data_IF_446363754724
#
_entry.id   IF_446363754724
#
_cell.length_a   1.000
_cell.length_b   1.000
_cell.length_c   1.000
_cell.angle_alpha   90.00
_cell.angle_beta   90.00
_cell.angle_gamma   90.00
#
_symmetry.space_group_name_H-M   'P 1'
#
loop_
_entity.id
_entity.type
_entity.pdbx_description
1 polymer ?
#
# COMPACT_ATOMS: atom_id res chain seq x y z
N UNK A 1 -2.54 11.95 -30.79
CA UNK A 1 -3.04 13.00 -29.94
C UNK A 1 -2.51 12.55 -28.49
N UNK A 2 -2.30 13.03 -27.52
CA UNK A 2 -2.13 12.10 -26.20
C UNK A 2 -3.01 13.00 -25.21
N UNK A 3 -2.61 12.47 -23.92
CA UNK A 3 -3.84 12.92 -22.66
C UNK A 3 -2.49 12.30 -21.69
N UNK A 4 -3.10 13.36 -20.53
CA UNK A 4 -2.58 13.44 -19.08
C UNK A 4 -3.49 12.41 -18.33
N UNK A 5 -2.20 11.72 -17.72
CA UNK A 5 -3.00 10.65 -16.22
C UNK A 5 -2.35 11.00 -14.68
N UNK A 6 -2.84 11.03 -14.12
CA UNK A 6 -2.10 11.39 -12.51
C UNK A 6 -2.47 10.26 -11.60
N UNK A 7 -1.26 10.03 -10.71
CA UNK A 7 -1.64 9.45 -9.47
C UNK A 7 -1.21 9.73 -8.38
N UNK A 8 -1.34 9.85 -7.76
CA UNK A 8 -1.21 9.99 -6.21
C UNK A 8 -0.35 9.19 -4.87
N UNK A 9 0.83 9.32 -4.25
CA UNK A 9 1.37 8.51 -3.16
C UNK A 9 0.90 9.30 -2.01
N UNK A 10 0.82 8.68 -0.60
CA UNK A 10 0.99 9.52 0.60
C UNK A 10 2.22 8.97 1.40
N UNK A 11 2.90 9.31 2.41
CA UNK A 11 4.06 8.74 2.96
C UNK A 11 3.32 7.92 3.99
N UNK A 12 4.45 7.38 5.15
CA UNK A 12 4.41 6.22 5.94
C UNK A 12 3.43 7.36 7.21
N UNK A 13 3.60 8.41 7.37
CA UNK A 13 3.55 9.87 8.29
C UNK A 13 1.85 10.35 8.10
N UNK A 14 1.30 9.82 6.70
CA UNK A 14 -0.17 10.23 6.39
C UNK A 14 -0.81 9.62 7.58
N UNK A 15 -1.89 10.29 8.24
CA UNK A 15 -2.78 9.93 8.69
C UNK A 15 -3.74 8.64 8.77
N UNK A 16 -4.59 8.27 7.34
CA UNK A 16 -4.85 7.23 7.13
C UNK A 16 -3.10 6.06 7.13
N UNK A 17 -2.11 6.46 7.01
CA UNK A 17 -1.38 5.57 6.67
C UNK A 17 -0.61 4.72 8.33
N UNK A 18 -0.77 6.05 8.89
CA UNK A 18 -0.32 5.88 10.17
C UNK A 18 -1.71 4.67 11.26
N UNK A 19 -3.18 5.17 10.65
CA UNK A 19 -3.98 3.68 10.85
C UNK A 19 -4.17 2.76 10.33
N UNK A 20 -3.46 2.52 9.37
CA UNK A 20 -3.29 1.00 8.42
C UNK A 20 -1.86 0.34 8.93
N UNK A 21 -0.91 1.11 9.42
CA UNK A 21 0.33 0.88 9.97
C UNK A 21 -0.04 -0.33 11.16
N UNK A 22 -0.79 0.64 11.88
CA UNK A 22 -1.55 0.01 13.25
C UNK A 22 -2.09 -1.34 13.39
N UNK A 23 -3.12 -0.97 12.24
CA UNK A 23 -3.95 -2.24 12.13
C UNK A 23 -3.04 -3.68 11.77
N UNK A 24 -2.35 -3.03 11.09
CA UNK A 24 -1.20 -4.14 10.50
C UNK A 24 0.04 -4.89 11.26
N UNK A 25 0.09 -3.78 11.97
CA UNK A 25 1.18 -4.34 13.07
C UNK A 25 0.26 -5.05 14.21
N UNK A 26 -0.48 -4.63 14.62
CA UNK A 26 -1.64 -5.84 15.42
C UNK A 26 -1.74 -6.94 15.13
N UNK A 27 -2.31 -7.31 13.65
CA UNK A 27 -2.42 -8.29 12.76
C UNK A 27 -0.91 -8.89 12.92
N UNK A 28 -0.08 -8.62 12.71
CA UNK A 28 1.27 -9.22 12.47
C UNK A 28 1.60 -10.02 13.58
N UNK A 29 1.69 -9.42 14.67
CA UNK A 29 1.57 -9.87 16.12
C UNK A 29 0.51 -11.04 16.65
N UNK A 30 -0.46 -10.78 16.12
CA UNK A 30 -1.70 -12.11 16.10
C UNK A 30 -0.88 -13.57 15.55
N UNK A 31 -0.74 -13.02 14.31
CA UNK A 31 -0.52 -13.98 13.36
C UNK A 31 0.63 -14.65 13.58
N UNK A 32 1.62 -14.08 14.52
CA UNK A 32 2.69 -14.44 14.95
C UNK A 32 3.31 -15.74 16.07
N UNK A 33 2.32 -15.06 16.58
CA UNK A 33 1.70 -16.19 18.07
C UNK A 33 0.29 -17.14 17.98
N UNK A 34 -0.07 -16.87 16.76
CA UNK A 34 -1.51 -17.60 16.68
C UNK A 34 -2.03 -17.56 14.96
N UNK A 35 -1.66 -18.31 13.79
CA UNK A 35 -1.08 -18.35 12.73
C UNK A 35 -2.75 -18.81 12.53
N UNK A 36 -3.66 -18.96 13.07
CA UNK A 36 -5.01 -19.46 12.95
C UNK A 36 -6.03 -18.59 13.24
N UNK A 37 -5.12 -17.09 13.82
CA UNK A 37 -5.64 -15.74 14.15
C UNK A 37 -6.70 -15.14 13.37
N UNK A 38 -8.22 -14.86 13.76
CA UNK A 38 -8.91 -14.07 12.73
C UNK A 38 -9.21 -12.90 12.92
N UNK A 39 -8.53 -11.73 12.39
CA UNK A 39 -8.83 -10.27 12.74
C UNK A 39 -9.25 -9.59 11.82
N UNK A 40 -10.42 -8.30 12.42
CA UNK A 40 -10.86 -7.55 11.11
C UNK A 40 -10.37 -6.28 12.50
N UNK A 41 -9.35 -5.79 12.17
CA UNK A 41 -8.98 -4.38 13.25
C UNK A 41 -8.89 -2.97 12.38
N UNK A 42 -9.28 -2.08 12.73
CA UNK A 42 -9.98 -1.19 12.37
C UNK A 42 -8.97 0.31 13.46
N UNK A 43 -8.16 1.34 12.83
CA UNK A 43 -7.39 2.18 13.74
C UNK A 43 -8.41 3.41 13.01
N UNK A 44 -8.82 4.59 14.62
CA UNK A 44 -8.62 5.73 14.01
C UNK A 44 -7.53 5.83 14.61
N UNK A 45 -7.16 7.76 14.27
CA UNK A 45 -6.42 8.46 15.06
C UNK A 45 -6.79 9.97 15.02
N UNK A 46 -6.48 10.67 15.14
CA UNK A 46 -6.69 12.62 15.60
C UNK A 46 -5.29 13.04 16.96
N UNK A 47 -6.03 14.53 17.14
CA UNK A 47 -4.91 15.41 17.90
C UNK A 47 -5.03 14.35 18.94
N UNK A 48 -3.56 14.03 19.38
CA UNK A 48 -3.51 13.43 20.48
C UNK A 48 -3.90 11.66 21.11
N UNK A 49 -4.65 11.26 20.48
CA UNK A 49 -5.36 10.53 20.53
C UNK A 49 -5.74 9.13 19.63
N UNK A 50 -5.40 7.73 19.61
CA UNK A 50 -5.77 6.72 18.86
C UNK A 50 -6.97 5.80 19.62
N UNK A 51 -7.50 5.28 18.61
CA UNK A 51 -9.21 4.07 19.08
C UNK A 51 -9.02 3.12 18.02
N UNK A 52 -8.14 1.77 18.63
CA UNK A 52 -8.00 0.74 17.77
C UNK A 52 -9.61 0.40 18.85
N UNK A 53 -10.64 -0.53 17.37
CA UNK A 53 -11.53 -1.27 17.13
C UNK A 53 -11.36 -2.40 16.24
N UNK A 54 -12.80 -3.24 16.79
CA UNK A 54 -12.92 -4.05 15.76
C UNK A 54 -13.48 -5.82 16.08
N UNK A 55 -12.84 -6.72 15.37
CA UNK A 55 -12.88 -8.29 15.98
C UNK A 55 -11.88 -8.95 15.96
N UNK A 56 -11.73 -9.78 17.08
CA UNK A 56 -10.38 -10.92 17.01
C UNK A 56 -10.70 -12.02 17.41
N UNK A 57 -10.53 -12.95 16.68
CA UNK A 57 -10.60 -14.61 17.07
C UNK A 57 -9.11 -15.09 17.70
N UNK A 58 -8.30 -15.39 18.89
CA UNK A 58 -7.40 -15.82 18.97
C UNK A 58 -6.92 -16.16 19.72
N UNK A 59 -6.48 -17.16 20.12
CA UNK A 59 -6.55 -18.16 21.28
C UNK A 59 -5.13 -16.89 22.27
N UNK A 60 -4.01 -15.92 22.12
CA UNK A 60 -3.27 -15.16 21.91
C UNK A 60 -3.87 -14.16 22.88
N UNK A 61 -3.07 -13.61 24.26
CA UNK A 61 -3.47 -12.61 24.05
C UNK A 61 -2.47 -11.36 24.00
N UNK A 62 -2.69 -10.39 23.44
CA UNK A 62 -2.00 -8.85 22.52
C UNK A 62 -2.09 -7.77 23.22
N UNK A 63 -0.73 -7.11 23.82
CA UNK A 63 -0.50 -5.97 23.93
C UNK A 63 -0.71 -4.71 22.97
N UNK A 64 -1.88 -4.79 22.79
CA UNK A 64 -2.10 -4.02 21.48
C UNK A 64 -1.81 -2.03 21.96
N UNK A 65 -1.40 -2.00 22.97
CA UNK A 65 -1.13 -0.40 23.22
C UNK A 65 0.47 -0.28 23.06
N UNK A 66 1.32 -1.03 23.83
CA UNK A 66 2.67 -1.19 23.06
C UNK A 66 3.17 -1.49 22.02
N UNK A 67 2.18 -1.94 21.28
CA UNK A 67 2.56 -2.10 19.92
C UNK A 67 1.86 -1.03 18.93
N UNK A 68 0.63 -0.40 18.69
CA UNK A 68 0.47 0.98 18.53
C UNK A 68 1.56 1.96 18.86
N UNK A 69 1.87 2.25 20.13
CA UNK A 69 2.83 3.33 20.27
C UNK A 69 4.12 3.01 19.67
N UNK A 70 4.90 1.73 19.87
CA UNK A 70 6.02 1.19 18.76
C UNK A 70 5.82 1.55 17.47
N UNK A 71 4.82 1.39 17.26
CA UNK A 71 4.48 1.70 15.48
C UNK A 71 4.06 3.36 15.09
N UNK A 72 3.69 3.61 15.94
CA UNK A 72 3.61 5.67 15.88
C UNK A 72 5.10 5.70 15.82
N UNK A 73 6.22 5.26 17.20
CA UNK A 73 7.45 5.79 17.31
C UNK A 73 8.42 5.78 15.96
N UNK A 74 8.08 4.26 15.80
CA UNK A 74 8.73 3.94 14.40
C UNK A 74 8.33 4.65 13.16
N UNK A 75 6.87 5.18 13.16
CA UNK A 75 6.80 6.13 11.54
C UNK A 75 7.45 7.21 11.92
N UNK A 76 7.85 8.04 13.30
CA UNK A 76 8.69 9.14 13.44
C UNK A 76 7.74 10.16 14.30
N UNK A 77 6.80 10.06 15.09
CA UNK A 77 5.97 10.95 15.42
C UNK A 77 6.51 10.55 16.89
N UNK A 78 7.54 11.43 17.45
CA UNK A 78 8.27 11.54 18.91
C UNK A 78 8.00 12.01 19.39
N UNK A 79 7.85 13.33 19.03
CA UNK A 79 7.94 15.18 20.16
C UNK A 79 6.39 15.17 20.11
N UNK A 80 6.61 16.17 21.36
CA UNK A 80 4.81 16.22 21.73
C UNK A 80 4.57 17.34 21.29
N UNK A 81 5.81 18.47 20.52
CA UNK A 81 5.05 19.55 19.94
C UNK A 81 4.33 19.03 18.38
N UNK A 82 4.32 17.47 17.58
CA UNK A 82 3.76 17.49 16.63
C UNK A 82 2.45 17.39 17.21
N UNK A 83 1.68 17.36 18.38
CA UNK A 83 0.77 17.24 19.18
C UNK A 83 -0.21 15.51 18.73
N UNK A 84 0.88 14.95 18.60
CA UNK A 84 0.58 13.46 18.37
C UNK A 84 1.80 12.72 18.64
N UNK A 85 1.77 11.94 19.16
CA UNK A 85 3.79 10.99 19.59
C UNK A 85 2.72 9.99 20.21
N UNK A 86 4.35 8.85 20.11
CA UNK A 86 3.60 7.54 20.27
C UNK A 86 4.07 7.05 22.25
N UNK A 87 4.60 8.26 22.63
CA UNK A 87 4.45 8.27 23.95
C UNK A 87 3.63 8.79 24.85
N UNK A 88 2.97 9.95 24.41
CA UNK A 88 2.04 9.98 25.59
C UNK A 88 0.39 10.42 25.00
N UNK A 89 0.12 10.02 23.56
CA UNK A 89 -1.03 9.81 23.01
C UNK A 89 -2.10 9.11 24.21
N UNK A 90 -3.23 8.94 23.83
CA UNK A 90 -4.39 8.01 24.55
C UNK A 90 -4.56 7.47 23.43
N UNK A 91 -4.43 6.14 23.87
CA UNK A 91 -5.00 4.82 23.11
C UNK A 91 -5.89 4.42 23.73
N UNK A 92 -7.15 4.05 23.39
CA UNK A 92 -8.43 3.44 24.07
C UNK A 92 -8.58 1.66 22.69
N UNK A 93 -9.08 1.19 23.10
CA UNK A 93 -9.06 -0.03 22.84
C UNK A 93 -10.71 -0.38 23.06
N UNK A 94 -11.45 -0.88 21.74
CA UNK A 94 -12.81 -1.29 21.67
C UNK A 94 -12.91 -3.09 20.87
N UNK A 95 -11.69 -3.60 21.37
CA UNK A 95 -11.77 -5.09 20.88
C UNK A 95 -12.92 -6.11 21.65
N UNK A 96 -14.19 -6.83 20.32
CA UNK A 96 -14.78 -7.58 21.10
C UNK A 96 -14.49 -9.05 20.08
N UNK A 97 -14.90 -10.48 20.56
CA UNK A 97 -14.61 -11.59 19.98
C UNK A 97 -15.89 -11.94 18.57
N UNK A 98 -15.31 -12.51 17.15
CA UNK A 98 -16.16 -12.56 16.13
C UNK A 98 -17.45 -13.03 16.56
N UNK A 99 -18.44 -12.80 15.19
CA UNK A 99 -19.99 -13.37 15.51
C UNK A 99 -19.65 -14.95 15.47
N UNK A 100 -20.15 -15.66 16.10
CA UNK A 100 -20.36 -16.93 15.99
C UNK A 100 -21.22 -17.14 14.15
N UNK A 101 -22.16 -16.09 14.29
CA UNK A 101 -23.22 -16.44 12.80
C UNK A 101 -22.16 -16.49 11.71
N UNK A 102 -21.10 -15.10 11.81
CA UNK A 102 -20.35 -15.61 10.31
C UNK A 102 -19.79 -16.81 10.41
N UNK A 103 -19.27 -17.45 11.23
CA UNK A 103 -18.08 -18.62 11.71
C UNK A 103 -19.37 -19.67 11.13
N UNK A 104 -20.37 -19.71 11.19
CA UNK A 104 -21.18 -20.83 11.00
C UNK A 104 -21.03 -21.05 9.43
N UNK A 105 -21.29 -20.17 8.65
CA UNK A 105 -21.35 -19.76 7.01
C UNK A 105 -20.15 -20.10 6.41
N UNK A 106 -18.88 -19.85 7.29
CA UNK A 106 -17.78 -20.00 6.39
C UNK A 106 -16.78 -21.41 6.87
N UNK A 107 -17.05 -21.97 8.28
CA UNK A 107 -16.56 -23.10 8.48
C UNK A 107 -17.08 -24.28 8.43
N UNK A 108 -16.34 -25.39 7.03
CA UNK A 108 -16.90 -26.82 6.87
C UNK A 108 -16.14 -27.66 7.18
N UNK A 109 -16.42 -29.03 7.55
CA UNK A 109 -15.48 -29.93 7.63
C UNK A 109 -14.31 -30.20 6.79
N UNK A 110 -14.69 -29.90 5.62
CA UNK A 110 -13.35 -29.78 4.70
C UNK A 110 -12.93 -28.31 4.70
N UNK A 111 -11.83 -28.21 5.14
CA UNK A 111 -11.60 -27.33 5.45
C UNK A 111 -10.44 -26.48 3.62
N UNK A 112 -10.58 -27.39 2.54
CA UNK A 112 -10.75 -26.89 1.00
C UNK A 112 -11.65 -26.13 0.41
N UNK A 113 -12.75 -26.66 1.27
CA UNK A 113 -13.97 -26.01 0.75
C UNK A 113 -14.54 -24.96 1.73
N UNK A 114 -13.98 -24.27 2.17
CA UNK A 114 -13.99 -23.01 3.44
C UNK A 114 -14.81 -22.12 2.25
N UNK A 115 -16.19 -21.57 2.88
CA UNK A 115 -16.56 -20.23 2.03
C UNK A 115 -15.81 -19.51 2.36
N UNK A 116 -16.20 -17.92 1.41
CA UNK A 116 -16.12 -17.14 1.34
C UNK A 116 -16.37 -16.13 2.66
N UNK A 117 -15.23 -15.39 3.55
CA UNK A 117 -16.40 -14.68 4.70
C UNK A 117 -16.85 -13.87 4.53
N UNK A 118 -16.89 -12.64 3.30
CA UNK A 118 -17.96 -12.23 2.42
C UNK A 118 -18.22 -12.21 1.63
N UNK A 119 -19.34 -11.70 0.86
CA UNK A 119 -19.32 -11.33 -0.51
C UNK A 119 -18.61 -10.06 -1.24
N UNK A 120 -18.04 -9.86 -2.41
CA UNK A 120 -17.49 -8.85 -3.10
C UNK A 120 -16.78 -9.20 -4.56
N UNK A 121 -16.02 -8.35 -4.98
CA UNK A 121 -15.38 -8.50 -5.96
C UNK A 121 -14.12 -7.28 -5.80
N UNK A 122 -12.86 -8.19 -6.16
CA UNK A 122 -11.34 -8.22 -5.93
C UNK A 122 -11.31 -8.10 -7.75
N UNK A 123 -9.76 -7.01 -7.58
CA UNK A 123 -9.67 -6.53 -8.95
C UNK A 123 -7.95 -6.81 -8.58
N UNK A 124 -7.03 -7.31 -9.56
CA UNK A 124 -5.68 -7.03 -9.64
C UNK A 124 -5.49 -6.34 -11.40
N UNK A 125 -4.58 -5.92 -11.22
CA UNK A 125 -3.68 -5.27 -12.79
C UNK A 125 -2.84 -4.88 -12.61
N UNK A 126 -2.44 -5.47 -14.12
CA UNK A 126 -0.60 -5.04 -14.29
C UNK A 126 -0.08 -4.50 -16.02
N UNK A 127 0.67 -3.83 -16.15
CA UNK A 127 0.84 -3.08 -16.86
C UNK A 127 1.93 -3.49 -17.18
N UNK A 128 2.83 -3.27 -18.70
CA UNK A 128 4.12 -3.25 -19.08
C UNK A 128 4.77 -1.63 -19.39
N UNK A 129 4.49 -0.87 -18.15
CA UNK A 129 4.95 0.06 -18.13
C UNK A 129 6.46 0.58 -17.15
N UNK A 130 6.18 -0.53 -16.71
CA UNK A 130 7.76 -0.31 -15.16
C UNK A 130 8.32 -1.50 -15.07
N UNK A 131 9.27 -2.26 -14.67
CA UNK A 131 9.84 -3.55 -14.47
C UNK A 131 9.15 -4.20 -13.66
N UNK A 132 8.15 -3.39 -12.60
CA UNK A 132 7.40 -4.58 -11.67
C UNK A 132 6.19 -4.53 -12.03
N UNK A 133 5.71 -4.29 -13.24
CA UNK A 133 4.40 -4.40 -13.89
C UNK A 133 3.58 -3.51 -12.82
N UNK A 134 3.89 -1.85 -12.82
CA UNK A 134 3.09 -1.10 -12.16
C UNK A 134 2.70 -0.09 -13.29
N UNK A 135 1.58 0.69 -13.22
CA UNK A 135 1.43 1.87 -13.27
C UNK A 135 2.58 3.03 -13.02
N UNK A 136 3.35 3.30 -14.31
CA UNK A 136 4.38 4.78 -13.61
C UNK A 136 4.24 5.65 -12.78
N UNK A 137 3.10 5.81 -13.20
CA UNK A 137 2.43 7.02 -12.42
C UNK A 137 2.55 6.78 -11.03
N UNK A 138 2.13 5.80 -10.71
CA UNK A 138 2.04 5.83 -9.41
C UNK A 138 3.32 5.66 -8.35
N UNK A 139 3.82 4.13 -9.54
CA UNK A 139 5.40 3.47 -8.82
C UNK A 139 5.98 4.41 -8.77
N UNK A 140 6.02 5.90 -9.81
CA UNK A 140 6.72 7.05 -9.16
C UNK A 140 6.34 7.59 -8.01
N UNK A 141 5.23 8.02 -7.72
CA UNK A 141 5.05 8.81 -6.73
C UNK A 141 4.79 8.06 -5.61
N UNK A 142 4.95 6.35 -5.65
CA UNK A 142 5.48 5.55 -4.17
C UNK A 142 7.24 6.01 -3.80
N UNK A 143 7.57 5.60 -5.08
CA UNK A 143 9.27 6.00 -5.07
C UNK A 143 9.62 7.35 -4.09
N UNK A 144 9.10 8.56 -4.88
CA UNK A 144 9.53 9.55 -4.22
C UNK A 144 9.42 9.70 -2.39
N UNK A 145 7.66 8.92 -2.18
CA UNK A 145 7.57 9.15 -0.98
C UNK A 145 8.12 8.62 0.26
N UNK A 146 8.35 7.16 -0.80
CA UNK A 146 9.37 6.12 0.48
C UNK A 146 11.17 6.91 0.39
N UNK A 147 11.34 7.58 -0.33
CA UNK A 147 12.73 8.13 -0.55
C UNK A 147 12.77 9.46 0.78
N UNK A 148 11.71 10.48 -0.12
CA UNK A 148 11.69 11.25 1.13
C UNK A 148 11.92 10.74 2.67
N UNK A 149 11.27 9.90 2.74
CA UNK A 149 11.17 9.03 4.21
C UNK A 149 12.62 8.49 4.48
N UNK A 150 13.24 7.88 3.68
CA UNK A 150 14.49 7.56 3.91
C UNK A 150 15.14 8.65 4.21
N UNK A 151 15.62 9.99 3.49
CA UNK A 151 15.94 11.17 3.38
C UNK A 151 15.84 11.16 5.37
N UNK A 152 14.34 11.64 5.67
CA UNK A 152 13.88 11.64 6.98
C UNK A 152 14.39 10.96 7.72
N UNK A 153 14.99 9.93 7.81
CA UNK A 153 15.23 8.66 8.78
C UNK A 153 16.78 9.04 9.10
N UNK A 154 17.24 9.23 7.89
CA UNK A 154 18.78 9.50 7.95
C UNK A 154 18.89 10.43 8.66
N UNK A 155 18.17 11.59 8.39
CA UNK A 155 18.55 12.80 9.43
C UNK A 155 19.97 13.87 9.27
N UNK A 156 20.15 13.42 8.22
CA UNK A 156 21.70 13.82 7.65
C UNK A 156 21.51 15.52 6.74
N UNK A 157 20.56 15.02 5.53
CA UNK A 157 19.54 16.60 4.67
C UNK A 157 18.26 16.60 4.85
N UNK A 158 17.77 17.46 4.58
CA UNK A 158 16.74 17.87 4.53
C UNK A 158 16.52 18.01 5.93
N UNK A 159 17.04 18.08 7.45
CA UNK A 159 16.42 17.60 8.80
C UNK A 159 15.23 18.07 9.01
N UNK A 160 14.43 19.54 8.71
CA UNK A 160 13.22 20.21 8.82
C UNK A 160 12.51 19.22 8.76
N UNK A 161 12.25 18.14 7.63
CA UNK A 161 11.58 16.85 7.32
C UNK A 161 10.34 16.52 8.43
N UNK A 162 9.17 16.54 8.66
CA UNK A 162 8.23 15.57 9.44
C UNK A 162 7.22 14.57 8.74
N UNK A 163 7.06 13.91 9.74
CA UNK A 163 6.54 12.46 9.26
C UNK A 163 5.71 12.24 7.79
N UNK A 164 4.65 13.41 7.83
CA UNK A 164 3.45 13.70 6.91
C UNK A 164 3.99 13.99 5.47
N UNK A 165 3.46 13.54 4.53
CA UNK A 165 3.81 13.95 3.13
C UNK A 165 2.76 13.68 1.94
N UNK A 166 2.56 14.08 0.65
CA UNK A 166 1.91 13.57 -0.53
C UNK A 166 2.65 13.69 -1.75
N UNK A 167 2.19 12.89 -2.33
CA UNK A 167 3.06 12.84 -3.61
C UNK A 167 1.92 12.79 -4.90
N UNK A 168 1.67 13.57 -5.91
CA UNK A 168 1.21 13.14 -7.06
C UNK A 168 2.49 13.02 -8.56
N UNK A 169 2.26 12.24 -9.70
CA UNK A 169 2.88 12.01 -10.73
C UNK A 169 1.53 11.98 -12.17
N UNK A 170 1.99 13.69 -12.61
CA UNK A 170 1.50 13.53 -13.85
C UNK A 170 2.48 12.73 -15.44
N UNK A 171 1.90 11.80 -15.49
CA UNK A 171 2.57 11.72 -17.28
C UNK A 171 2.08 12.02 -18.30
N UNK A 172 2.40 12.27 -19.11
CA UNK A 172 1.68 12.08 -20.81
C UNK A 172 1.93 11.52 -21.39
N UNK A 173 0.63 10.30 -21.96
CA UNK A 173 0.61 9.46 -22.45
C UNK A 173 0.06 9.83 -23.93
N UNK A 174 0.61 9.02 -25.08
CA UNK A 174 -0.12 8.82 -26.28
C UNK A 174 -1.18 8.11 -26.44
N UNK A 175 -2.26 8.05 -27.55
CA UNK A 175 -3.26 7.53 -27.54
C UNK A 175 -3.15 6.33 -27.40
N UNK A 176 -2.69 5.61 -27.69
CA UNK A 176 -2.28 4.20 -27.38
C UNK A 176 -1.45 3.68 -26.14
N UNK A 177 -1.81 4.78 -24.83
CA UNK A 177 -1.23 4.47 -23.69
C UNK A 177 -0.09 4.06 -23.36
N UNK A 178 1.09 4.49 -24.62
CA UNK A 178 2.24 4.73 -24.07
C UNK A 178 3.20 5.94 -23.17
N UNK A 179 3.35 5.61 -21.97
CA UNK A 179 4.09 7.39 -21.85
C UNK A 179 5.40 7.32 -21.91
N UNK A 180 4.95 8.59 -22.37
CA UNK A 180 6.09 9.96 -22.97
C UNK A 180 7.01 10.42 -22.14
N UNK A 181 6.38 11.38 -21.52
CA UNK A 181 7.30 12.21 -20.64
C UNK A 181 6.33 12.08 -18.88
N UNK A 182 7.17 12.57 -18.02
CA UNK A 182 6.53 13.25 -16.81
C UNK A 182 6.58 14.80 -17.37
N UNK A 183 4.86 14.99 -17.00
CA UNK A 183 4.70 16.70 -16.99
C UNK A 183 4.94 16.97 -15.56
N UNK A 184 4.25 17.06 -14.63
CA UNK A 184 4.26 17.37 -13.16
C UNK A 184 4.63 16.55 -12.47
N UNK A 185 5.30 16.87 -11.01
CA UNK A 185 5.74 16.19 -9.91
C UNK A 185 5.27 17.47 -8.42
N UNK A 186 3.89 16.93 -7.99
CA UNK A 186 3.41 17.67 -6.99
C UNK A 186 4.78 16.78 -5.57
N UNK A 187 5.03 17.91 -4.86
CA UNK A 187 5.39 16.97 -3.34
C UNK A 187 4.68 18.48 -2.24
N UNK A 188 4.14 18.26 -1.46
CA UNK A 188 3.52 18.64 -0.24
C UNK A 188 4.30 17.99 1.10
N UNK A 189 5.30 18.16 2.06
CA UNK A 189 5.76 17.91 2.84
C UNK A 189 5.69 18.83 4.33
N UNK A 190 5.28 18.13 5.01
CA UNK A 190 5.41 18.52 6.68
C UNK A 190 6.69 19.16 7.10
N UNK A 191 6.70 19.79 8.03
CA UNK A 191 8.33 20.44 8.02
C UNK A 191 8.25 21.39 9.32
N UNK A 192 9.21 21.38 9.72
CA UNK A 192 9.80 21.84 10.91
C UNK A 192 9.63 23.58 10.69
N UNK A 193 9.25 24.52 11.47
CA UNK A 193 9.49 26.18 11.29
C UNK A 193 10.51 26.29 11.17
N UNK A 194 11.07 26.40 10.73
CA UNK A 194 12.83 26.21 10.27
C UNK A 194 13.68 27.60 10.86
N UNK A 195 12.83 28.24 9.58
CA UNK A 195 12.91 30.16 9.29
C UNK A 195 12.52 30.64 10.59
N UNK A 196 12.91 31.59 11.30
CA UNK A 196 12.27 32.80 11.94
C UNK A 196 12.35 33.57 11.42
N UNK A 197 11.48 34.94 11.47
CA UNK A 197 11.18 36.09 10.79
C UNK A 197 12.08 36.06 11.89
N UNK A 198 12.51 37.99 11.31
CA UNK A 198 13.68 39.11 12.27
C UNK A 198 13.49 39.81 13.50
N UNK A 199 11.76 39.85 12.90
CA UNK A 199 10.82 40.85 13.73
C UNK A 199 9.64 40.15 13.87
N UNK A 200 8.73 40.56 14.88
CA UNK A 200 7.31 40.23 14.82
C UNK A 200 6.34 41.03 13.60
N UNK A 201 6.66 40.84 12.49
CA UNK A 201 5.67 42.16 11.50
C UNK A 201 5.52 40.60 11.05
N UNK A 202 4.20 41.16 10.09
CA UNK A 202 3.86 40.26 8.90
C UNK A 202 4.88 40.08 8.25
N UNK A 203 5.42 41.59 7.66
CA UNK A 203 6.29 41.41 6.29
C UNK A 203 7.96 40.23 6.15
N UNK A 204 7.92 40.48 7.91
CA UNK A 204 9.13 39.61 8.23
C UNK A 204 8.74 38.33 8.04
N UNK A 205 7.40 37.77 8.87
CA UNK A 205 6.82 36.12 8.81
C UNK A 205 6.72 35.94 7.36
N UNK A 206 6.29 36.96 6.70
CA UNK A 206 6.32 36.64 4.85
C UNK A 206 7.61 35.91 4.31
N UNK A 207 8.53 36.91 4.64
CA UNK A 207 9.97 36.34 3.97
C UNK A 207 10.12 35.45 4.87
N UNK A 208 10.15 34.97 5.70
CA UNK A 208 10.52 33.83 6.21
C UNK A 208 9.99 32.88 5.96
N UNK A 209 8.74 32.68 5.50
CA UNK A 209 8.15 31.93 4.93
C UNK A 209 8.11 31.70 3.23
N UNK A 210 8.25 32.77 2.68
CA UNK A 210 8.87 32.33 1.29
C UNK A 210 10.43 32.04 1.32
N UNK A 211 11.47 32.47 1.89
CA UNK A 211 12.70 32.01 2.44
C UNK A 211 12.67 30.09 2.58
N UNK A 212 11.66 29.84 3.21
CA UNK A 212 11.61 28.34 3.97
C UNK A 212 11.26 27.36 3.03
N UNK A 213 9.99 27.84 2.00
CA UNK A 213 9.28 27.12 0.94
C UNK A 213 10.69 27.34 -0.46
N UNK A 214 11.13 28.25 -0.57
CA UNK A 214 12.36 28.40 -1.54
C UNK A 214 13.29 27.36 -1.25
N UNK A 215 13.77 27.00 0.14
CA UNK A 215 14.92 26.12 0.22
C UNK A 215 14.03 24.97 0.23
N UNK A 216 12.75 24.24 0.71
CA UNK A 216 12.47 23.22 0.20
C UNK A 216 12.01 22.96 -1.05
N UNK A 217 11.61 23.71 -1.92
CA UNK A 217 11.79 23.25 -3.10
C UNK A 217 12.79 23.22 -4.10
N UNK A 218 14.26 23.75 -3.49
CA UNK A 218 15.61 23.53 -3.95
C UNK A 218 16.14 22.05 -3.66
N UNK A 219 15.70 21.68 -2.19
CA UNK A 219 15.91 20.34 -1.93
C UNK A 219 15.37 19.51 -2.64
N UNK A 220 13.87 19.23 -2.80
CA UNK A 220 13.40 18.42 -3.65
C UNK A 220 14.03 18.43 -4.78
N UNK A 221 14.33 19.12 -5.30
CA UNK A 221 14.82 19.40 -7.20
C UNK A 221 16.07 18.70 -6.94
N UNK A 222 16.82 19.35 -5.55
CA UNK A 222 18.29 19.02 -5.92
C UNK A 222 19.14 17.85 -5.20
N UNK A 223 17.98 17.47 -3.92
CA UNK A 223 18.53 16.05 -3.32
C UNK A 223 17.56 15.24 -3.48
N UNK A 224 16.08 15.27 -3.35
CA UNK A 224 15.19 13.98 -3.15
C UNK A 224 15.10 13.65 -4.59
N UNK A 225 14.72 14.56 -6.32
CA UNK A 225 14.65 14.22 -7.21
C UNK A 225 15.98 12.92 -8.03
N UNK A 226 17.25 13.83 -7.67
CA UNK A 226 18.47 12.75 -7.88
C UNK A 226 18.57 11.81 -7.06
N UNK A 227 18.28 11.20 -5.69
CA UNK A 227 17.90 9.96 -5.07
C UNK A 227 17.10 9.09 -5.89
N UNK A 228 16.28 10.04 -6.17
CA UNK A 228 15.00 8.79 -6.79
C UNK A 228 15.25 8.52 -8.13
N UNK A 229 16.01 9.08 -8.88
CA UNK A 229 16.78 9.08 -10.36
C UNK A 229 17.54 8.37 -10.11
N UNK A 230 18.41 7.49 -9.32
CA UNK A 230 19.48 7.03 -8.78
C UNK A 230 18.59 5.28 -8.49
N UNK A 231 17.29 4.62 -8.65
CA UNK A 231 16.64 3.92 -8.49
C UNK A 231 15.70 3.41 -9.53
N UNK A 232 16.14 4.35 -10.39
CA UNK A 232 14.81 4.15 -11.87
C UNK A 232 15.48 3.04 -12.51
N UNK A 233 15.47 2.13 -13.48
CA UNK A 233 15.29 1.69 -14.64
C UNK A 233 15.43 2.47 -15.72
N UNK A 234 16.21 1.89 -17.06
CA UNK A 234 16.74 3.24 -17.94
C UNK A 234 14.89 3.65 -18.64
N UNK A 235 13.99 2.68 -18.52
CA UNK A 235 12.17 3.27 -19.12
C UNK A 235 11.74 3.99 -18.33
N UNK A 236 11.81 3.90 -17.25
CA UNK A 236 11.24 5.17 -16.59
C UNK A 236 12.39 6.59 -16.58
N UNK A 237 13.43 6.13 -16.56
CA UNK A 237 14.08 7.10 -16.44
C UNK A 237 14.31 8.35 -17.20
N UNK A 238 14.20 7.66 -18.20
CA UNK A 238 13.70 7.86 -20.30
C UNK A 238 12.45 9.27 -20.19
N UNK A 239 11.67 8.97 -19.36
CA UNK A 239 10.22 9.98 -19.20
C UNK A 239 10.94 11.08 -17.98
N UNK A 240 11.85 11.61 -17.80
CA UNK A 240 12.61 12.34 -16.87
C UNK A 240 13.39 13.42 -17.85
N UNK A 241 12.47 14.80 -18.65
CA UNK A 241 13.05 16.09 -19.13
C UNK A 241 12.81 16.90 -18.39
N UNK A 242 13.77 18.10 -19.07
CA UNK A 242 13.88 19.11 -17.95
C UNK A 242 12.68 20.57 -18.15
N UNK A 243 11.69 19.78 -18.68
CA UNK A 243 10.60 20.80 -18.64
C UNK A 243 9.45 20.28 -17.45
N UNK A 244 9.92 19.48 -16.46
CA UNK A 244 8.83 18.93 -15.74
C UNK A 244 8.72 20.00 -14.41
N UNK A 245 7.07 20.07 -14.50
CA UNK A 245 6.41 21.02 -13.39
C UNK A 245 6.56 21.19 -12.13
N UNK A 246 7.48 21.29 -11.15
CA UNK A 246 7.72 21.00 -9.57
C UNK A 246 6.63 21.86 -8.85
N UNK A 247 6.04 20.98 -8.30
CA UNK A 247 5.03 22.09 -7.39
C UNK A 247 5.40 21.40 -5.82
N UNK A 248 5.92 22.54 -5.39
CA UNK A 248 6.66 21.75 -4.00
C UNK A 248 6.21 22.87 -2.92
N UNK A 249 5.06 22.38 -1.84
CA UNK A 249 3.99 23.12 -0.93
C UNK A 249 3.29 23.92 -1.45
N UNK A 250 2.56 24.06 -2.20
CA UNK A 250 1.67 25.33 -3.04
C UNK A 250 0.61 25.99 -2.52
N UNK A 251 0.51 25.29 -1.51
CA UNK A 251 -0.39 25.97 -0.47
C UNK A 251 0.37 26.80 1.03
N UNK A 252 1.42 26.82 0.62
CA UNK A 252 2.50 27.56 1.28
C UNK A 252 3.10 26.99 2.93
N UNK A 253 3.07 26.94 3.81
CA UNK A 253 4.16 26.62 4.66
C UNK A 253 3.20 25.22 5.15
N UNK A 254 3.59 24.15 5.46
CA UNK A 254 2.93 22.60 5.96
C UNK A 254 3.76 22.57 7.10
N UNK A 255 3.34 23.27 8.59
CA UNK A 255 4.11 22.85 9.88
C UNK A 255 2.76 21.77 10.85
N UNK A 256 1.86 22.09 10.41
CA UNK A 256 0.54 21.60 10.83
C UNK A 256 0.16 20.23 10.48
N UNK A 257 0.35 19.02 10.59
CA UNK A 257 0.40 18.06 9.63
C UNK A 257 0.44 16.77 10.62
N UNK A 258 -0.12 15.15 10.33
CA UNK A 258 -0.35 14.34 10.52
C UNK A 258 -1.90 14.08 11.35
N UNK A 259 -1.89 13.35 12.22
CA UNK A 259 -2.91 13.29 12.98
C UNK A 259 -3.33 14.62 13.28
N UNK A 260 -2.76 15.54 13.81
CA UNK A 260 -2.92 16.56 14.32
C UNK A 260 -3.68 17.60 13.32
N UNK A 261 -3.10 17.64 11.63
CA UNK A 261 -3.52 18.42 10.97
C UNK A 261 -5.08 17.68 10.51
N UNK A 262 -4.96 16.89 10.80
CA UNK A 262 -6.42 15.41 9.78
C UNK A 262 -6.21 14.36 10.90
N UNK A 263 -7.68 13.53 10.26
CA UNK A 263 -7.97 12.44 11.31
C UNK A 263 -7.64 11.06 10.45
N UNK A 264 -7.01 10.28 10.73
CA UNK A 264 -6.64 9.00 9.74
C UNK A 264 -7.41 7.95 10.54
N UNK A 265 -7.91 7.16 9.49
CA UNK A 265 -8.74 5.64 9.35
C UNK A 265 -8.39 4.85 8.88
N UNK A 266 -8.27 3.57 9.14
CA UNK A 266 -7.82 2.61 8.60
C UNK A 266 -8.70 2.25 7.14
N UNK A 267 -8.18 1.92 6.18
CA UNK A 267 -8.50 1.47 4.60
C UNK A 267 -9.21 2.69 4.00
N UNK A 268 -8.64 4.25 4.32
CA UNK A 268 -9.17 5.66 3.65
C UNK A 268 -8.21 5.64 2.25
N UNK A 269 -7.08 4.99 1.75
CA UNK A 269 -5.78 4.87 0.79
C UNK A 269 -5.92 3.80 0.35
N UNK A 270 -7.36 3.13 -0.26
CA UNK A 270 -7.12 1.60 -0.94
C UNK A 270 -7.15 2.16 -2.30
N UNK A 271 -6.77 3.30 -3.05
CA UNK A 271 -6.34 3.62 -4.25
C UNK A 271 -4.58 3.81 -4.21
N UNK A 272 -4.47 4.47 -3.48
CA UNK A 272 -3.11 4.08 -3.42
C UNK A 272 -2.19 3.01 -3.24
N UNK A 273 -2.62 1.89 -1.95
CA UNK A 273 -2.61 0.63 -1.90
C UNK A 273 -2.80 -0.16 -2.81
N UNK A 274 -3.15 0.23 -4.10
CA UNK A 274 -3.25 -0.66 -5.21
C UNK A 274 -2.81 -0.01 -6.44
N UNK A 275 -3.63 0.58 -7.60
CA UNK A 275 -3.19 0.62 -8.77
C UNK A 275 -2.96 2.71 -9.30
N UNK A 276 -3.56 3.49 -7.70
CA UNK A 276 -3.08 4.80 -8.66
C UNK A 276 -4.37 5.00 -9.54
N UNK A 277 -5.60 4.48 -9.58
CA UNK A 277 -6.35 5.04 -10.41
C UNK A 277 -6.55 4.25 -11.95
N UNK A 278 -5.86 3.35 -12.51
CA UNK A 278 -5.24 2.76 -13.82
C UNK A 278 -6.18 1.57 -13.75
N UNK A 279 -6.10 0.76 -12.26
CA UNK A 279 -6.98 -0.42 -12.72
C UNK A 279 -8.13 -0.03 -11.41
N UNK A 280 -9.62 -0.68 -11.83
CA UNK A 280 -10.58 -0.94 -10.73
C UNK A 280 -9.76 -1.16 -9.64
N UNK A 281 -10.97 -0.80 -8.51
CA UNK A 281 -10.82 -1.66 -7.25
C UNK A 281 -12.56 -2.06 -6.69
N UNK A 282 -12.23 -2.64 -5.74
CA UNK A 282 -13.55 -3.64 -5.41
C UNK A 282 -14.72 -2.83 -4.14
N UNK A 283 -13.56 -1.97 -3.44
CA UNK A 283 -13.96 -1.24 -2.72
C UNK A 283 -13.37 -1.75 -0.75
N UNK A 284 -13.01 -2.60 -0.76
CA UNK A 284 -12.58 -3.60 0.51
C UNK A 284 -11.36 -3.29 0.88
N UNK A 285 -10.99 -2.37 2.39
CA UNK A 285 -9.42 -2.47 2.93
C UNK A 285 -9.38 -3.43 2.91
N UNK A 286 -7.71 -3.53 2.91
CA UNK A 286 -6.67 -4.32 3.57
C UNK A 286 -5.92 -4.61 4.44
N UNK A 287 -5.45 -3.55 5.08
CA UNK A 287 -4.88 -3.21 6.37
C UNK A 287 -6.29 -3.57 7.59
N UNK A 288 -5.60 -4.14 8.40
CA UNK A 288 -5.96 -5.23 9.58
C UNK A 288 -6.78 -6.54 9.31
N UNK A 289 -7.23 -6.67 8.35
CA UNK A 289 -7.91 -8.25 7.82
C UNK A 289 -7.05 -9.41 7.64
N UNK A 290 -6.71 -10.46 8.39
CA UNK A 290 -6.23 -11.51 8.04
C UNK A 290 -7.08 -12.20 6.68
N UNK A 291 -5.96 -12.98 6.43
CA UNK A 291 -6.13 -13.42 5.16
C UNK A 291 -7.49 -14.74 4.49
N UNK A 292 -7.98 -14.88 5.27
CA UNK A 292 -9.60 -15.67 5.37
C UNK A 292 -10.66 -14.31 4.76
N UNK A 293 -10.43 -13.00 4.91
CA UNK A 293 -10.74 -12.15 4.48
C UNK A 293 -10.61 -11.99 2.50
N UNK A 294 -11.39 -12.47 2.04
CA UNK A 294 -11.47 -12.28 0.35
C UNK A 294 -11.04 -11.12 -0.24
N UNK A 295 -11.54 -9.59 0.38
CA UNK A 295 -10.97 -8.44 0.12
C UNK A 295 -9.69 -8.38 0.01
N UNK A 296 -8.50 -8.88 0.95
CA UNK A 296 -7.71 -8.69 0.87
C UNK A 296 -6.99 -10.16 0.27
N UNK A 297 -6.98 -11.29 1.05
CA UNK A 297 -6.24 -12.43 -0.12
C UNK A 297 -6.89 -12.43 -1.58
N UNK A 298 -8.00 -12.31 -2.32
CA UNK A 298 -8.34 -12.29 -3.42
C UNK A 298 -7.51 -11.60 -4.13
N UNK A 299 -7.86 -10.27 -3.87
CA UNK A 299 -7.48 -8.93 -4.42
C UNK A 299 -5.59 -8.88 -4.62
N UNK A 300 -4.76 -9.93 -3.28
CA UNK A 300 -3.50 -10.65 -3.88
C UNK A 300 -3.35 -11.36 -5.03
N UNK A 301 -4.12 -12.40 -5.07
CA UNK A 301 -4.21 -13.56 -5.78
C UNK A 301 -4.71 -12.55 -7.23
N UNK A 302 -5.53 -12.17 -7.87
CA UNK A 302 -5.71 -11.42 -9.04
C UNK A 302 -4.85 -10.42 -9.44
N UNK A 303 -4.04 -9.67 -8.43
CA UNK A 303 -2.54 -9.19 -9.12
C UNK A 303 -1.42 -10.01 -9.49
N UNK A 304 -1.53 -11.39 -8.61
CA UNK A 304 -0.42 -12.28 -8.58
C UNK A 304 -0.59 -12.95 -10.15
N UNK A 305 -2.26 -13.16 -10.50
CA UNK A 305 -2.68 -13.77 -11.98
C UNK A 305 -2.30 -12.43 -12.91
N UNK A 306 -2.63 -11.47 -12.86
CA UNK A 306 -2.55 -10.37 -13.64
C UNK A 306 -0.62 -9.96 -14.15
N UNK A 307 -0.28 -10.01 -12.84
CA UNK A 307 1.66 -9.43 -13.52
C UNK A 307 1.94 -10.88 -13.69
N UNK A 308 1.69 -12.04 -13.08
CA UNK A 308 2.06 -13.40 -14.89
C UNK A 308 1.64 -13.54 -15.78
N UNK A 309 0.75 -13.09 -15.92
CA UNK A 309 0.04 -13.10 -17.39
C UNK A 309 0.54 -11.82 -18.76
N UNK A 310 0.62 -10.53 -17.87
CA UNK A 310 1.71 -9.82 -18.59
C UNK A 310 3.03 -10.55 -19.00
N UNK A 311 3.94 -10.81 -17.70
CA UNK A 311 4.96 -11.04 -17.65
C UNK A 311 5.47 -12.47 -18.85
N UNK A 312 4.08 -13.05 -18.22
CA UNK A 312 4.70 -14.11 -20.20
C UNK A 312 4.21 -13.56 -21.21
N UNK A 313 3.89 -12.62 -21.60
CA UNK A 313 3.41 -12.10 -22.92
C UNK A 313 1.79 -12.34 -23.56
N UNK A 314 1.34 -12.77 -22.90
CA UNK A 314 -0.57 -13.13 -23.13
C UNK A 314 -0.72 -11.39 -23.47
N UNK A 315 -0.79 -10.57 -22.77
CA UNK A 315 -0.96 -9.19 -22.86
C UNK A 315 -0.12 -7.66 -22.28
N UNK A 316 -0.04 -6.34 -23.30
CA UNK A 316 0.72 -6.04 -22.61
C UNK A 316 -0.03 -4.88 -21.23
N UNK A 317 -1.12 -5.37 -21.23
CA UNK A 317 -1.96 -4.72 -19.83
C UNK A 317 -2.94 -5.52 -19.46
N UNK A 318 -3.36 -5.75 -18.35
CA UNK A 318 -4.71 -6.60 -18.33
C UNK A 318 -5.10 -6.61 -16.27
N UNK A 319 -6.53 -6.44 -16.71
CA UNK A 319 -7.03 -6.58 -15.54
C UNK A 319 -7.80 -7.84 -15.17
N UNK A 320 -7.82 -8.34 -13.97
CA UNK A 320 -8.49 -9.58 -13.94
C UNK A 320 -9.02 -9.60 -12.47
N UNK A 321 -10.49 -9.84 -12.52
CA UNK A 321 -11.75 -9.30 -11.78
C UNK A 321 -11.88 -10.97 -10.91
N UNK A 322 -11.95 -10.73 -9.51
CA UNK A 322 -12.47 -12.79 -8.87
C UNK A 322 -13.82 -11.66 -8.21
N UNK A 323 -14.79 -12.43 -8.30
CA UNK A 323 -16.00 -12.30 -7.50
C UNK A 323 -16.43 -13.32 -6.52
N UNK A 324 -17.00 -13.43 -5.40
CA UNK A 324 -17.62 -13.98 -4.35
C UNK A 324 -18.76 -13.91 -4.10
N UNK A 325 -19.44 -14.99 -3.75
CA UNK A 325 -20.50 -14.76 -2.66
C UNK A 325 -20.61 -15.13 -1.31
N UNK A 326 -20.83 -15.05 -0.38
CA UNK A 326 -20.43 -14.71 1.04
C UNK A 326 -20.81 -16.56 1.30
N UNK A 327 -19.93 -17.39 1.95
CA UNK A 327 -20.53 -18.90 2.63
C UNK A 327 -19.92 -19.42 0.64
N UNK A 328 -19.26 -19.51 -0.31
CA UNK A 328 -19.26 -20.21 -1.21
C UNK A 328 -17.54 -20.08 -1.51
N UNK A 329 -17.07 -21.31 -1.42
CA UNK A 329 -16.00 -21.12 -1.92
C UNK A 329 -15.21 -21.46 -3.11
N UNK A 330 -16.46 -21.39 -4.52
CA UNK A 330 -15.44 -20.93 -5.73
C UNK A 330 -16.00 -19.82 -5.90
N UNK A 331 -15.07 -18.66 -6.58
CA UNK A 331 -15.73 -17.28 -7.35
C UNK A 331 -17.28 -17.96 -7.70
N UNK A 332 -17.53 -16.51 -8.23
CA UNK A 332 -19.31 -16.89 -8.82
C UNK A 332 -18.94 -16.28 -10.30
N UNK A 333 -17.75 -15.58 -10.39
CA UNK A 333 -17.22 -15.25 -11.30
C UNK A 333 -16.11 -14.92 -11.64
N UNK A 334 -15.00 -15.17 -12.52
CA UNK A 334 -13.56 -14.51 -13.34
C UNK A 334 -13.95 -13.90 -14.54
N UNK A 335 -13.26 -13.04 -14.38
CA UNK A 335 -13.44 -11.57 -15.67
C UNK A 335 -11.64 -10.94 -15.78
N UNK A 336 -11.76 -10.99 -16.80
CA UNK A 336 -10.28 -10.23 -18.07
C UNK A 336 -11.13 -9.29 -18.60
N UNK A 337 -9.88 -8.20 -18.84
CA UNK A 337 -9.74 -7.21 -19.74
C UNK A 337 -8.26 -7.23 -19.91
N UNK A 338 -8.41 -7.18 -21.49
CA UNK A 338 -7.01 -7.23 -21.77
C UNK A 338 -6.88 -5.56 -22.52
N UNK A 339 -7.84 -5.12 -22.63
CA UNK A 339 -7.74 -3.20 -22.87
C UNK A 339 -7.26 -3.50 -24.47
N UNK A 340 -7.82 -4.56 -25.04
CA UNK A 340 -7.64 -4.61 -26.76
C UNK A 340 -5.55 -4.62 -26.96
N UNK A 341 -4.91 -5.44 -25.83
CA UNK A 341 -3.43 -5.09 -25.93
C UNK A 341 -3.00 -6.79 -25.79
N UNK A 342 -3.61 -7.82 -26.34
CA UNK A 342 -3.72 -8.86 -26.03
C UNK A 342 -3.18 -9.35 -27.42
N UNK A 343 -1.44 -10.43 -26.91
CA UNK A 343 -0.68 -11.25 -27.87
C UNK A 343 -1.55 -12.64 -28.05
N UNK A 344 -2.55 -12.57 -27.70
CA UNK A 344 -2.82 -14.62 -28.11
C UNK A 344 -4.14 -14.10 -28.74
N UNK A 345 -4.23 -15.08 -29.81
CA UNK A 345 -5.50 -15.20 -30.50
C UNK A 345 -6.59 -15.48 -29.83
N UNK A 346 -7.24 -15.20 -28.90
CA UNK A 346 -8.18 -15.60 -27.67
C UNK A 346 -8.79 -14.49 -27.38
N UNK A 347 -10.48 -14.60 -27.16
CA UNK A 347 -11.00 -13.37 -26.46
C UNK A 347 -10.46 -13.47 -25.09
N UNK A 348 -11.11 -12.56 -24.40
CA UNK A 348 -10.86 -12.31 -22.87
C UNK A 348 -11.68 -12.83 -22.13
N UNK A 349 -12.98 -13.70 -22.66
CA UNK A 349 -13.53 -14.54 -22.11
C UNK A 349 -12.72 -15.97 -22.10
N UNK A 350 -12.22 -16.09 -23.28
CA UNK A 350 -11.55 -17.31 -23.78
C UNK A 350 -10.20 -17.45 -22.24
N UNK A 351 -9.48 -16.14 -22.37
CA UNK A 351 -8.54 -16.15 -21.21
C UNK A 351 -8.82 -16.89 -19.75
N UNK A 352 -9.78 -16.18 -19.33
CA UNK A 352 -10.54 -15.93 -18.01
C UNK A 352 -11.05 -17.23 -17.97
N UNK A 353 -11.27 -18.07 -18.87
CA UNK A 353 -11.33 -19.71 -18.59
C UNK A 353 -10.22 -20.36 -18.77
N UNK A 354 -9.75 -20.09 -18.83
CA UNK A 354 -8.12 -20.56 -18.56
C UNK A 354 -7.47 -20.15 -17.64
N UNK A 355 -7.62 -19.08 -17.04
CA UNK A 355 -7.24 -18.80 -15.88
C UNK A 355 -8.00 -19.47 -14.56
N UNK A 356 -9.35 -19.89 -14.82
CA UNK A 356 -10.41 -20.52 -13.67
C UNK A 356 -9.87 -21.88 -13.73
N UNK A 357 -9.12 -22.96 -14.65
CA UNK A 357 -8.72 -23.60 -15.47
C UNK A 357 -7.18 -23.82 -14.51
N UNK A 358 -6.61 -23.10 -14.40
CA UNK A 358 -5.10 -22.83 -14.09
C UNK A 358 -4.55 -22.75 -12.59
N UNK A 359 -5.68 -21.86 -12.24
CA UNK A 359 -5.67 -21.01 -10.69
C UNK A 359 -6.70 -21.77 -9.60
N UNK A 360 -6.40 -22.84 -8.77
CA UNK A 360 -7.33 -22.80 -7.50
C UNK A 360 -7.71 -21.47 -6.35
N UNK A 361 -8.56 -20.87 -6.90
CA UNK A 361 -9.10 -19.89 -6.87
C UNK A 361 -9.96 -19.71 -5.52
N UNK A 362 -9.99 -20.88 -4.81
CA UNK A 362 -11.04 -20.95 -3.22
C UNK A 362 -10.22 -20.19 -2.59
N UNK A 363 -10.83 -19.54 -1.26
CA UNK A 363 -9.93 -18.36 -0.25
C UNK A 363 -8.51 -19.45 0.66
N UNK A 364 -9.24 -20.68 0.67
CA UNK A 364 -7.94 -21.67 1.25
C UNK A 364 -7.05 -21.60 0.50
N UNK A 365 -7.26 -22.36 -0.75
CA UNK A 365 -6.04 -22.50 -1.65
C UNK A 365 -5.26 -20.93 -1.77
N UNK A 366 -5.91 -20.20 -1.90
CA UNK A 366 -5.04 -18.79 -2.02
C UNK A 366 -4.11 -18.54 -0.82
N UNK A 367 -5.01 -18.63 0.30
CA UNK A 367 -3.79 -18.75 1.26
C UNK A 367 -2.90 -19.35 1.56
N UNK A 368 -2.93 -20.83 0.96
CA UNK A 368 -1.89 -21.73 1.03
C UNK A 368 -0.94 -21.32 -0.32
N UNK A 369 -1.27 -20.76 -1.48
CA UNK A 369 -0.50 -20.71 -2.30
C UNK A 369 0.36 -19.21 -2.24
N UNK A 370 -0.41 -18.10 -1.27
CA UNK A 370 0.66 -17.06 -1.27
C UNK A 370 0.95 -16.96 0.08
N UNK A 371 0.95 -18.28 0.75
CA UNK A 371 1.62 -18.53 2.28
C UNK A 371 0.83 -17.13 3.16
N UNK A 372 -0.38 -16.88 2.78
CA UNK A 372 -0.32 -15.55 3.83
C UNK A 372 -0.83 -15.62 5.48
N UNK A 373 -0.81 -17.00 5.53
CA UNK A 373 -0.94 -16.84 7.47
C UNK A 373 0.39 -16.57 7.95
N UNK A 374 1.37 -15.82 7.53
CA UNK A 374 2.51 -15.43 8.32
C UNK A 374 2.37 -13.64 8.49
N UNK A 375 3.34 -13.32 9.64
CA UNK A 375 3.01 -11.86 9.62
C UNK A 375 3.71 -11.04 8.95
N UNK A 376 3.43 -11.11 7.37
CA UNK A 376 3.84 -10.24 6.32
C UNK A 376 3.81 -8.55 6.14
N UNK A 377 2.34 -7.99 7.13
CA UNK A 377 1.47 -7.37 6.79
C UNK A 377 2.11 -5.75 6.48
N UNK A 378 2.60 -5.39 7.89
CA UNK A 378 2.83 -4.58 8.53
C UNK A 378 3.75 -3.83 7.19
N UNK A 379 5.21 -4.24 6.11
CA UNK A 379 5.52 -3.70 5.93
C UNK A 379 4.34 -3.64 4.30
N UNK A 380 3.15 -4.03 3.84
CA UNK A 380 2.36 -3.83 2.83
C UNK A 380 1.49 -2.27 3.06
N UNK A 381 1.42 -1.94 4.62
CA UNK A 381 0.38 -0.53 5.10
C UNK A 381 1.10 0.53 4.70
N UNK A 382 2.49 0.75 3.88
CA UNK A 382 2.70 2.14 3.43
C UNK A 382 3.35 1.56 2.20
N UNK A 383 3.47 2.92 1.18
CA UNK A 383 4.06 3.13 0.19
C UNK A 383 3.43 1.59 -0.95
N UNK A 384 2.05 1.70 -0.94
CA UNK A 384 2.03 0.38 -1.86
C UNK A 384 1.76 -0.90 -1.55
N UNK A 385 0.52 -1.74 -1.43
CA UNK A 385 0.52 -3.31 -1.41
C UNK A 385 1.07 -3.95 -2.70
N UNK A 386 1.33 -2.79 -3.78
CA UNK A 386 1.57 -3.85 -5.07
C UNK A 386 2.84 -3.10 -5.78
N UNK A 387 3.74 -4.26 -6.71
CA UNK A 387 4.70 -3.47 -7.33
C UNK A 387 5.54 -3.76 -6.45
N UNK A 388 5.75 -4.33 -4.92
CA UNK A 388 7.00 -4.52 -4.35
C UNK A 388 7.77 -6.23 -4.80
N UNK A 389 8.68 -5.74 -3.77
CA UNK A 389 9.85 -7.02 -3.88
C UNK A 389 9.69 -8.28 -3.31
N UNK A 390 9.31 -9.22 -3.91
CA UNK A 390 9.61 -10.67 -2.78
C UNK A 390 10.70 -11.00 -2.72
N UNK A 391 11.03 -10.87 -1.32
CA UNK A 391 12.24 -11.02 -0.26
C UNK A 391 11.88 -12.11 1.14
N UNK A 392 12.96 -12.52 1.46
CA UNK A 392 12.43 -13.39 2.69
C UNK A 392 13.49 -12.35 3.75
N UNK A 393 12.58 -12.10 5.18
CA UNK A 393 13.44 -11.17 5.60
C UNK A 393 13.33 -11.97 7.04
N UNK A 394 13.93 -11.43 8.42
CA UNK A 394 13.90 -12.13 9.80
C UNK A 394 13.35 -11.26 10.40
N UNK A 395 12.03 -11.58 10.93
CA UNK A 395 10.86 -10.58 11.72
C UNK A 395 11.38 -11.29 13.44
N UNK A 396 11.33 -10.41 14.33
CA UNK A 396 11.65 -10.59 15.98
C UNK A 396 10.04 -9.98 16.22
N UNK A 397 9.24 -10.44 17.18
CA UNK A 397 8.29 -10.16 18.03
C UNK A 397 8.41 -10.76 19.40
N UNK A 398 8.21 -9.71 20.51
CA UNK A 398 8.11 -9.11 21.48
C UNK A 398 6.96 -9.41 22.35
N UNK A 399 6.72 -9.92 23.31
CA UNK A 399 5.42 -9.77 23.77
C UNK A 399 5.93 -10.31 25.54
N UNK A 400 5.09 -9.44 26.09
CA UNK A 400 5.23 -9.66 28.02
C UNK A 400 4.32 -10.54 28.14
N UNK A 401 3.46 -11.31 27.29
CA UNK A 401 3.01 -12.57 27.46
C UNK A 401 3.40 -13.99 27.07
N UNK A 402 4.20 -13.58 26.00
CA UNK A 402 4.84 -14.49 25.50
C UNK A 402 6.17 -14.58 25.07
N UNK A 403 6.67 -15.83 24.75
CA UNK A 403 8.29 -15.98 24.29
C UNK A 403 8.37 -15.09 23.30
N UNK A 404 10.21 -14.58 23.23
CA UNK A 404 10.45 -13.64 21.76
C UNK A 404 10.34 -14.60 20.74
N UNK A 405 9.46 -14.51 19.80
CA UNK A 405 9.75 -15.31 18.47
C UNK A 405 10.41 -14.68 17.35
N UNK A 406 11.42 -15.29 16.92
CA UNK A 406 12.28 -15.07 15.91
C UNK A 406 11.72 -16.22 14.24
N UNK A 407 11.47 -15.45 13.31
CA UNK A 407 10.87 -15.95 12.24
C UNK A 407 11.63 -15.39 10.97
N UNK A 408 11.71 -16.43 10.01
CA UNK A 408 11.85 -16.00 8.94
C UNK A 408 10.32 -15.63 7.87
N UNK A 409 9.89 -14.71 7.00
CA UNK A 409 8.89 -14.52 7.06
C UNK A 409 8.86 -13.99 5.32
N UNK A 410 8.54 -14.58 3.91
CA UNK A 410 8.68 -14.29 2.64
C UNK A 410 7.62 -13.27 2.47
N UNK A 411 8.40 -11.70 1.79
CA UNK A 411 7.20 -10.83 2.30
C UNK A 411 6.61 -10.45 0.34
N UNK A 412 5.41 -10.02 0.29
CA UNK A 412 4.65 -9.76 -1.36
C UNK A 412 4.79 -11.09 -1.95
N UNK A 413 4.74 -12.10 -1.75
CA UNK A 413 4.38 -13.19 -2.39
C UNK A 413 3.79 -13.70 -3.82
N UNK A 414 2.80 -12.12 -3.81
CA UNK A 414 1.79 -12.29 -5.25
C UNK A 414 2.54 -11.53 -5.79
N UNK A 415 3.82 -10.92 -5.48
CA UNK A 415 4.55 -10.58 -6.50
C UNK A 415 5.69 -11.60 -7.75
N UNK A 416 5.28 -12.60 -7.14
CA UNK A 416 6.35 -13.68 -7.74
C UNK A 416 5.94 -14.10 -9.20
N UNK A 417 7.05 -14.61 -10.11
CA UNK A 417 6.67 -14.48 -10.86
C UNK A 417 7.24 -15.73 -11.52
N UNK A 418 7.07 -16.89 -10.93
CA UNK A 418 7.02 -18.16 -10.57
C UNK A 418 6.38 -18.93 -11.51
N UNK A 419 4.75 -18.15 -12.06
CA UNK A 419 3.83 -19.25 -13.17
C UNK A 419 4.68 -18.76 -14.86
N UNK A 420 5.02 -18.13 -14.82
CA UNK A 420 5.69 -17.51 -16.27
C UNK A 420 5.39 -18.20 -17.47
N UNK A 421 6.71 -19.93 -17.07
CA UNK A 421 7.03 -20.66 -18.06
C UNK A 421 5.59 -21.98 -18.26
N UNK A 422 4.93 -21.69 -17.42
CA UNK A 422 3.31 -22.55 -17.34
C UNK A 422 2.38 -21.74 -18.02
N UNK A 423 2.58 -20.62 -17.90
CA UNK A 423 1.64 -19.55 -18.53
C UNK A 423 2.01 -19.73 -20.23
N UNK A 424 3.22 -19.27 -20.53
CA UNK A 424 3.40 -19.36 -21.61
C UNK A 424 3.19 -20.81 -22.91
N UNK A 425 3.44 -21.87 -21.98
CA UNK A 425 2.90 -23.36 -22.31
C UNK A 425 1.58 -23.20 -22.23
N UNK A 426 1.12 -23.22 -21.70
CA UNK A 426 -0.98 -23.12 -21.86
C UNK A 426 -1.52 -22.35 -23.41
N UNK A 427 -0.30 -20.98 -23.37
CA UNK A 427 -1.31 -20.08 -24.28
C UNK A 427 -0.33 -20.37 -25.06
N UNK A 428 0.95 -20.93 -25.54
CA UNK A 428 1.66 -21.08 -27.27
C UNK A 428 2.45 -20.56 -27.09
N UNK A 429 3.17 -19.48 -26.40
CA UNK A 429 4.12 -18.49 -26.30
C UNK A 429 5.52 -18.98 -26.36
#
# INVERSE_FOLDING_TARGET
MSYLFSSESVSEGHPDKVADQISDALLDQFLAYDPAAHCAIETFNTTGQVVIMGEVRSSQYIDLQTIARKTINKIGYTKSEYQFDGNSCGILTAIHEQSDDINRGVSREDDDNQGAGDQGMMFGYAVNETENYMPVTLDLAHLIMYTLAQIRKEGKVMTYLRPDAKSQVTVEYSDDGVPQRIDTIVVSTQHDDFIQPKDGSDEAQKEADEAMLAKIKADVINILIPRVKAQLGDKVLALFNDHINYLVNPTGKFVIGGPHGDTGLTGRKIIVDTYGGRGAHGGGAFSGKDPSKVDRSAAYMTRYIAKNMVAAGVSDEMLVQLAYAIGEAKPVSVYVNTYGKSHVNMSDGEIARHIEAMFDLRPRAIERQLKLRQPMYLETAAYGHMGRKNEVVEKTFTSRYHETKRMRVELFTWEKLDQVDRIKKEFGL
#
